data_IF_655727631105
#
_entry.id   IF_655727631105
#
_cell.length_a   1.000
_cell.length_b   1.000
_cell.length_c   1.000
_cell.angle_alpha   90.00
_cell.angle_beta   90.00
_cell.angle_gamma   90.00
#
_symmetry.space_group_name_H-M   'P 1'
#
loop_
_entity.id
_entity.type
_entity.pdbx_description
1 polymer ?
#
# COMPACT_ATOMS: atom_id res chain seq x y z
N UNK A 1 52.62 28.23 -21.31
CA UNK A 1 51.69 28.03 -20.13
C UNK A 1 50.46 27.06 -20.43
N UNK A 2 50.80 25.87 -20.58
CA UNK A 2 49.56 24.70 -20.58
C UNK A 2 48.84 25.20 -19.08
N UNK A 3 47.63 25.23 -19.75
CA UNK A 3 46.05 24.91 -18.96
C UNK A 3 45.43 24.15 -19.75
N UNK A 4 45.57 22.65 -18.99
CA UNK A 4 44.84 21.47 -18.71
C UNK A 4 43.89 21.93 -18.31
N UNK A 5 42.43 21.30 -18.80
CA UNK A 5 41.83 20.95 -18.07
C UNK A 5 39.91 20.34 -18.33
N UNK A 6 39.95 19.10 -18.36
CA UNK A 6 38.44 19.22 -18.58
C UNK A 6 37.10 19.42 -19.62
N UNK A 7 37.38 19.41 -20.44
CA UNK A 7 35.77 19.00 -21.48
C UNK A 7 34.74 18.24 -20.35
N UNK A 8 33.99 18.63 -19.72
CA UNK A 8 32.91 18.00 -19.31
C UNK A 8 32.38 16.91 -20.08
N UNK A 9 32.70 16.06 -19.82
CA UNK A 9 31.94 14.85 -19.85
C UNK A 9 30.96 15.07 -19.31
N UNK A 10 29.79 15.17 -19.16
CA UNK A 10 28.51 14.78 -18.96
C UNK A 10 27.62 13.49 -19.37
N UNK A 11 28.50 12.21 -19.38
CA UNK A 11 27.34 10.85 -20.02
C UNK A 11 26.75 10.86 -18.94
N UNK A 12 25.50 10.97 -19.67
CA UNK A 12 24.23 9.71 -19.43
C UNK A 12 23.92 9.32 -17.87
N UNK A 13 23.66 9.73 -17.04
CA UNK A 13 22.72 9.12 -15.79
C UNK A 13 21.39 8.59 -16.45
N UNK A 14 21.29 7.96 -17.51
CA UNK A 14 20.22 6.94 -17.50
C UNK A 14 18.88 6.46 -16.30
N UNK A 15 17.91 7.76 -16.50
CA UNK A 15 16.60 6.92 -15.62
C UNK A 15 16.71 5.39 -15.77
N UNK A 16 17.42 4.61 -14.49
CA UNK A 16 17.05 3.46 -13.88
C UNK A 16 15.71 3.71 -13.41
N UNK A 17 14.71 3.40 -14.58
CA UNK A 17 13.01 3.04 -14.16
C UNK A 17 13.45 1.99 -13.16
N UNK A 18 13.09 2.70 -11.82
CA UNK A 18 13.15 1.08 -10.90
C UNK A 18 11.61 1.09 -11.48
N UNK A 19 11.18 0.35 -12.04
CA UNK A 19 9.92 -0.26 -12.21
C UNK A 19 9.09 -1.05 -10.72
N UNK A 20 8.60 -0.08 -10.18
CA UNK A 20 7.77 -0.69 -8.73
C UNK A 20 6.91 -1.64 -9.56
N UNK A 21 6.61 -2.87 -8.94
CA UNK A 21 6.20 -3.84 -9.34
C UNK A 21 5.27 -4.29 -7.89
N UNK A 22 3.63 -3.76 -7.58
CA UNK A 22 3.30 -4.57 -6.73
C UNK A 22 3.44 -5.56 -6.03
N UNK A 23 3.47 -6.10 -4.88
CA UNK A 23 3.25 -7.55 -4.50
C UNK A 23 2.53 -7.30 -3.10
N UNK A 24 2.20 -9.03 -3.36
CA UNK A 24 0.92 -9.12 -2.21
C UNK A 24 2.14 -9.60 -1.00
N UNK A 25 1.66 -8.78 0.15
CA UNK A 25 1.42 -9.26 1.72
C UNK A 25 0.72 -9.04 2.31
N UNK A 26 0.42 -10.55 3.06
CA UNK A 26 -0.77 -10.45 3.70
C UNK A 26 -0.42 -10.24 5.39
N UNK A 27 0.73 -10.66 5.94
CA UNK A 27 1.69 -10.63 6.65
C UNK A 27 2.10 -9.28 7.12
N UNK A 28 2.40 -8.30 6.30
CA UNK A 28 2.19 -6.57 6.11
C UNK A 28 1.20 -5.82 6.52
N UNK A 29 0.40 -6.33 5.65
CA UNK A 29 -1.06 -6.27 5.96
C UNK A 29 -1.85 -6.21 7.84
N UNK A 30 -1.19 -7.60 8.35
CA UNK A 30 -1.53 -7.87 9.51
C UNK A 30 -1.20 -6.93 10.36
N UNK A 31 0.55 -6.71 9.98
CA UNK A 31 1.50 -6.24 11.26
C UNK A 31 0.79 -4.79 10.98
N UNK A 32 1.11 -4.04 9.99
CA UNK A 32 0.70 -2.62 9.86
C UNK A 32 -0.72 -2.21 10.45
N UNK A 33 -1.48 -2.95 10.64
CA UNK A 33 -3.05 -2.45 10.65
C UNK A 33 -3.04 -3.10 12.12
N UNK A 34 -2.41 -3.90 12.93
CA UNK A 34 -2.35 -3.89 14.21
C UNK A 34 -1.37 -2.92 14.93
N UNK A 35 0.09 -2.29 14.37
CA UNK A 35 0.53 -1.59 15.02
C UNK A 35 -0.04 -0.14 14.95
N UNK A 36 -1.47 0.03 13.78
CA UNK A 36 -1.57 1.69 13.90
C UNK A 36 -2.58 1.60 12.75
N UNK A 37 -3.49 0.68 12.84
CA UNK A 37 -4.56 0.59 11.87
C UNK A 37 -4.32 0.54 10.03
N UNK A 38 -5.56 1.10 9.39
CA UNK A 38 -4.94 0.95 7.97
C UNK A 38 -4.50 2.80 7.37
N UNK A 39 -4.76 3.54 8.60
CA UNK A 39 -3.53 4.73 8.24
C UNK A 39 -2.61 4.37 8.33
N UNK A 40 -1.51 3.68 9.20
CA UNK A 40 -0.16 3.21 9.11
C UNK A 40 0.13 2.16 7.95
N UNK A 41 -1.11 1.52 7.63
CA UNK A 41 -0.85 0.49 6.47
C UNK A 41 -0.75 1.13 4.94
N UNK A 42 -1.59 2.38 5.13
CA UNK A 42 -1.43 3.07 3.39
C UNK A 42 -0.36 3.81 3.73
N UNK A 43 -0.18 4.43 4.85
CA UNK A 43 1.51 5.62 4.28
C UNK A 43 2.34 4.57 4.22
N UNK A 44 2.68 3.30 5.12
CA UNK A 44 3.62 2.55 5.08
C UNK A 44 4.01 1.32 3.15
N UNK A 45 3.08 0.93 3.91
CA UNK A 45 2.63 0.01 2.45
C UNK A 45 1.23 -0.56 1.46
N UNK A 46 0.67 0.83 0.74
CA UNK A 46 -0.45 0.85 0.86
C UNK A 46 -0.62 0.89 -0.88
N UNK A 47 0.94 0.90 -1.78
CA UNK A 47 1.60 0.69 -2.41
C UNK A 47 1.02 -0.79 -3.01
N UNK A 48 0.57 -1.70 -2.64
CA UNK A 48 0.78 -3.07 -2.64
C UNK A 48 -1.09 -3.72 -2.22
N UNK A 49 -1.58 -2.47 -1.80
CA UNK A 49 -2.97 -3.13 -1.28
C UNK A 49 -3.94 -4.09 -2.23
N UNK A 50 -4.03 -3.47 -3.95
CA UNK A 50 -4.60 -4.26 -4.80
C UNK A 50 -4.24 -6.27 -4.84
N UNK A 51 -2.76 -6.17 -4.83
CA UNK A 51 -2.22 -7.52 -4.84
C UNK A 51 -2.31 -8.07 -3.63
N UNK A 52 -2.42 -7.43 -2.14
CA UNK A 52 -2.72 -8.40 -1.24
C UNK A 52 -4.38 -8.58 -0.99
N UNK A 53 -5.02 -7.84 -1.54
CA UNK A 53 -6.86 -7.65 -2.01
C UNK A 53 -7.08 -9.14 -2.40
N UNK A 54 -5.98 -8.95 -3.92
CA UNK A 54 -5.95 -10.48 -3.98
C UNK A 54 -5.78 -11.73 -3.57
N UNK A 55 -4.63 -11.13 -2.92
CA UNK A 55 -4.10 -12.69 -2.39
C UNK A 55 -5.00 -12.64 -0.93
N UNK A 56 -6.08 -12.24 -0.54
CA UNK A 56 -7.15 -12.38 0.78
C UNK A 56 -8.07 -13.18 -0.04
N UNK A 57 -8.48 -12.96 -1.17
CA UNK A 57 -9.38 -13.54 -1.97
C UNK A 57 -9.06 -15.07 -2.62
N UNK A 58 -7.75 -15.13 -2.62
CA UNK A 58 -7.30 -16.44 -3.42
C UNK A 58 -6.84 -17.67 -2.28
N UNK A 59 -6.48 -16.56 -0.85
CA UNK A 59 -6.41 -17.42 0.47
C UNK A 59 -7.70 -17.69 1.09
N UNK A 60 -8.96 -17.46 0.58
CA UNK A 60 -10.32 -17.45 1.30
C UNK A 60 -10.55 -17.13 2.71
N UNK A 61 -9.86 -15.38 2.42
CA UNK A 61 -10.15 -14.81 3.30
C UNK A 61 -10.77 -13.36 3.06
N UNK A 62 -12.39 -13.91 2.66
CA UNK A 62 -13.51 -13.06 1.72
C UNK A 62 -13.54 -11.58 3.24
N UNK A 63 -14.00 -11.77 3.97
CA UNK A 63 -14.48 -10.84 5.03
C UNK A 63 -13.79 -10.09 5.07
N UNK A 64 -12.03 -10.57 5.26
CA UNK A 64 -10.88 -9.27 5.52
C UNK A 64 -10.67 -8.80 4.33
N UNK A 65 -10.63 -9.53 3.26
CA UNK A 65 -10.84 -8.89 1.96
C UNK A 65 -11.76 -8.00 1.78
N UNK A 66 -12.80 -7.88 1.78
CA UNK A 66 -13.81 -6.88 2.11
C UNK A 66 -13.83 -6.04 3.01
N UNK A 67 -12.77 -5.66 4.23
CA UNK A 67 -12.54 -4.84 4.84
C UNK A 67 -11.75 -4.35 4.27
N UNK A 68 -10.37 -4.73 3.84
CA UNK A 68 -9.23 -4.25 2.80
C UNK A 68 -9.96 -3.49 1.45
N UNK A 69 -10.99 -3.70 1.04
CA UNK A 69 -11.68 -3.10 -0.18
C UNK A 69 -12.61 -2.05 -0.18
N UNK A 70 -13.48 -1.80 1.48
CA UNK A 70 -13.50 -0.87 2.15
C UNK A 70 -13.31 0.34 2.01
N UNK A 71 -11.90 -0.21 3.14
CA UNK A 71 -10.61 0.83 3.30
C UNK A 71 -9.67 1.51 2.03
N UNK A 72 -9.56 0.83 0.91
CA UNK A 72 -9.27 1.37 -0.33
C UNK A 72 -10.39 2.25 -1.05
N UNK A 73 -11.67 1.90 -0.85
CA UNK A 73 -12.69 2.67 -1.47
C UNK A 73 -12.93 4.01 -0.47
N UNK A 74 -12.74 4.24 0.63
CA UNK A 74 -12.54 5.50 1.86
C UNK A 74 -11.31 6.42 1.05
N UNK A 75 -10.31 5.67 0.94
CA UNK A 75 -8.92 6.84 0.22
C UNK A 75 -9.26 7.43 -1.04
N UNK A 76 -10.10 6.90 -1.63
CA UNK A 76 -10.48 6.67 -3.07
C UNK A 76 -11.83 7.12 -3.42
N UNK A 77 -12.31 7.65 -3.05
CA UNK A 77 -13.79 8.43 -3.08
C UNK A 77 -13.70 9.31 -4.63
N UNK A 78 -12.76 9.34 -5.34
CA UNK A 78 -12.80 9.54 -6.65
C UNK A 78 -12.85 8.93 -7.87
N UNK A 79 -12.62 7.48 -7.16
CA UNK A 79 -12.48 6.03 -8.08
C UNK A 79 -11.52 6.57 -9.04
N UNK A 80 -10.61 6.37 -8.72
CA UNK A 80 -9.14 6.89 -9.27
C UNK A 80 -8.79 5.38 -9.88
N UNK A 81 -8.05 4.65 -11.16
CA UNK A 81 -7.68 3.83 -11.45
C UNK A 81 -6.70 3.34 -10.52
N UNK A 82 -7.07 1.84 -10.40
CA UNK A 82 -5.41 1.44 -9.21
C UNK A 82 -3.95 2.30 -9.55
N UNK A 83 -3.99 2.23 -10.76
CA UNK A 83 -2.07 2.68 -11.18
C UNK A 83 -1.98 4.10 -10.46
N UNK A 84 -3.27 5.05 -10.66
CA UNK A 84 -2.74 6.46 -10.61
C UNK A 84 -2.99 6.46 -8.36
N UNK A 85 -3.95 5.69 -8.12
CA UNK A 85 -3.93 5.74 -6.82
C UNK A 85 -2.94 5.00 -6.04
N UNK A 86 -1.96 4.13 -6.70
CA UNK A 86 -0.88 3.42 -6.11
C UNK A 86 0.13 4.37 -6.58
N UNK A 87 0.09 5.68 -7.24
CA UNK A 87 1.13 6.54 -7.47
C UNK A 87 1.25 7.53 -6.55
N UNK A 88 -0.22 7.73 -6.20
CA UNK A 88 -0.56 8.53 -5.03
C UNK A 88 0.32 8.14 -3.69
N UNK A 89 -0.06 7.19 -3.65
CA UNK A 89 0.17 6.47 -2.38
C UNK A 89 1.65 6.23 -1.78
N UNK A 90 2.80 5.76 -3.21
CA UNK A 90 3.62 5.84 -3.01
C UNK A 90 4.40 7.36 -3.03
N UNK A 91 3.89 8.53 -3.44
CA UNK A 91 3.87 9.76 -3.03
C UNK A 91 3.80 10.47 -1.87
N UNK A 92 2.96 9.47 -1.17
CA UNK A 92 1.96 10.32 0.03
C UNK A 92 1.21 11.31 -0.39
N UNK A 93 0.68 11.84 -1.53
CA UNK A 93 -0.37 12.38 -1.85
C UNK A 93 -2.20 12.21 -2.24
N UNK A 94 -2.14 10.76 -0.95
CA UNK A 94 -3.46 10.46 -0.69
C UNK A 94 -4.17 11.26 0.28
N UNK A 95 -4.19 12.43 -0.04
CA UNK A 95 -5.42 13.68 0.75
C UNK A 95 -6.38 13.01 1.80
N UNK A 96 -6.84 11.92 1.29
CA UNK A 96 -7.83 11.29 2.37
C UNK A 96 -7.44 10.58 3.78
N UNK A 97 -5.85 10.34 3.49
CA UNK A 97 -5.65 10.02 5.11
C UNK A 97 -5.21 10.63 5.81
N UNK A 98 -5.32 12.06 5.65
CA UNK A 98 -4.89 13.44 6.63
C UNK A 98 -6.23 14.09 6.85
N UNK A 99 -7.14 13.40 6.74
CA UNK A 99 -8.73 13.73 6.76
C UNK A 99 -8.65 13.23 8.08
N UNK A 100 -9.68 13.94 9.33
CA UNK A 100 -9.96 13.23 10.14
C UNK A 100 -11.79 11.85 9.92
N UNK A 101 -12.37 12.90 9.54
CA UNK A 101 -13.65 11.96 8.81
C UNK A 101 -12.93 10.48 8.26
N UNK A 102 -12.21 10.37 7.73
CA UNK A 102 -11.75 9.49 6.96
C UNK A 102 -11.02 8.52 7.90
N UNK A 103 -10.14 9.24 8.59
CA UNK A 103 -9.30 8.39 9.77
C UNK A 103 -10.35 7.49 10.82
N UNK A 104 -11.34 8.71 11.19
CA UNK A 104 -12.19 8.13 12.10
C UNK A 104 -13.11 6.66 10.92
N UNK A 105 -13.29 6.90 10.13
CA UNK A 105 -14.11 5.93 9.36
C UNK A 105 -13.34 4.68 9.00
N UNK A 106 -11.75 5.06 8.58
CA UNK A 106 -10.78 3.60 8.95
C UNK A 106 -10.51 2.93 10.26
N UNK A 107 -10.80 3.83 11.54
CA UNK A 107 -10.56 3.36 12.46
C UNK A 107 -12.16 2.51 12.99
N UNK A 108 -13.14 2.68 12.35
CA UNK A 108 -13.97 1.63 12.55
C UNK A 108 -13.54 0.02 11.72
N UNK A 109 -13.21 0.26 10.42
CA UNK A 109 -12.55 -0.84 9.53
C UNK A 109 -11.52 -1.53 10.74
N UNK A 110 -10.64 -0.80 11.63
CA UNK A 110 -9.81 -1.24 12.22
C UNK A 110 -9.78 -2.25 13.21
N UNK A 111 -11.39 -1.24 14.25
CA UNK A 111 -12.20 -2.82 14.92
C UNK A 111 -12.82 -3.88 14.06
N UNK A 112 -12.88 -3.86 12.93
CA UNK A 112 -13.64 -5.03 12.40
C UNK A 112 -12.79 -6.22 11.88
N UNK A 113 -11.54 -5.47 11.68
CA UNK A 113 -10.40 -6.26 11.18
C UNK A 113 -9.81 -6.83 12.33
N UNK A 114 -9.58 -6.58 13.78
CA UNK A 114 -9.33 -6.70 15.03
C UNK A 114 -9.76 -8.47 16.03
N UNK A 115 -11.26 -7.96 15.09
CA UNK A 115 -12.07 -9.29 15.09
C UNK A 115 -11.67 -10.63 14.55
N UNK A 116 -10.50 -10.50 13.64
CA UNK A 116 -9.95 -11.82 12.85
C UNK A 116 -11.41 -12.15 12.51
N UNK A 117 -12.34 -11.92 11.49
CA UNK A 117 -13.51 -12.22 10.90
C UNK A 117 -13.05 -13.64 10.20
N UNK A 118 -11.83 -13.93 9.48
CA UNK A 118 -11.64 -15.15 8.97
C UNK A 118 -10.87 -16.12 9.42
N UNK A 119 -10.40 -15.64 10.75
CA UNK A 119 -9.32 -16.25 11.41
C UNK A 119 -7.75 -15.99 11.03
N UNK A 120 -6.81 -16.62 11.38
CA UNK A 120 -5.74 -16.56 10.70
C UNK A 120 -5.04 -16.25 9.33
N UNK A 121 -4.46 -15.02 9.30
CA UNK A 121 -4.41 -14.68 8.49
C UNK A 121 -3.43 -15.17 7.13
N UNK A 122 -2.76 -15.66 8.06
CA UNK A 122 -1.55 -16.22 7.35
C UNK A 122 -1.59 -17.93 7.19
N UNK A 123 -1.75 -18.79 5.97
CA UNK A 123 -1.44 -20.36 6.51
C UNK A 123 0.14 -19.96 6.76
N UNK A 124 0.33 -20.92 7.63
CA UNK A 124 1.69 -21.02 7.88
C UNK A 124 1.67 -22.60 7.22
N UNK A 125 1.59 -22.42 6.09
CA UNK A 125 1.86 -23.82 5.00
C UNK A 125 3.25 -23.81 5.09
N UNK A 126 4.24 -24.31 6.21
CA UNK A 126 5.65 -25.13 6.32
C UNK A 126 5.71 -25.91 4.55
N UNK A 127 6.37 -25.17 3.72
CA UNK A 127 6.99 -25.91 2.67
C UNK A 127 8.45 -26.02 3.13
#
# INVERSE_FOLDING_TARGET
MTFSSCFSQVESDKEKTNSFKPKANIEQLEMEVNNGGFNQYFLNCGQNCFETLKALKKNNKPKTAKILESAISLINPKKLSNKILIEKLRNQEVEELYNEEISASLNKLDLEFYKYPDGNLTNNSEH
#
